data_IF_180395598491
#
_entry.id   IF_180395598491
#
_cell.length_a   1.000
_cell.length_b   1.000
_cell.length_c   1.000
_cell.angle_alpha   90.00
_cell.angle_beta   90.00
_cell.angle_gamma   90.00
#
_symmetry.space_group_name_H-M   'P 1'
#
loop_
_entity.id
_entity.type
_entity.pdbx_description
1 polymer ?
#
# COMPACT_ATOMS: atom_id res chain seq x y z
N UNK A 1 6.24 -20.17 6.40
CA UNK A 1 5.66 -19.16 7.17
C UNK A 1 4.22 -19.21 7.33
N UNK A 2 3.73 -19.46 8.12
CA UNK A 2 2.12 -19.19 8.31
C UNK A 2 1.58 -17.86 8.20
N UNK A 3 0.31 -17.51 7.70
CA UNK A 3 -0.20 -16.21 8.05
C UNK A 3 0.12 -15.31 9.49
N UNK A 4 0.28 -14.06 9.14
CA UNK A 4 0.74 -13.29 10.57
C UNK A 4 -0.12 -12.18 10.37
N UNK A 5 -1.26 -13.00 11.89
CA UNK A 5 -2.12 -11.86 12.00
C UNK A 5 -1.21 -10.24 12.88
N UNK A 6 -2.09 -9.35 12.52
CA UNK A 6 -1.38 -7.86 13.01
C UNK A 6 -2.64 -7.11 13.78
N UNK A 7 -2.55 -7.14 15.13
CA UNK A 7 -3.34 -6.64 15.95
C UNK A 7 -2.97 -5.08 15.88
N UNK A 8 -3.90 -4.43 15.44
CA UNK A 8 -3.81 -2.73 15.30
C UNK A 8 -5.08 -2.12 16.66
N UNK A 9 -4.62 -2.04 18.22
CA UNK A 9 -5.47 -2.26 19.04
C UNK A 9 -6.23 -0.36 18.76
N UNK A 10 -7.25 -0.24 18.88
CA UNK A 10 -7.93 0.63 18.51
C UNK A 10 -8.27 1.02 17.28
N UNK A 11 -7.98 0.39 16.06
CA UNK A 11 -8.07 0.87 14.88
C UNK A 11 -9.00 0.08 14.31
N UNK A 12 -10.00 0.51 13.02
CA UNK A 12 -10.82 -0.58 12.97
C UNK A 12 -10.16 -1.54 11.88
N UNK A 13 -9.59 -1.20 10.79
CA UNK A 13 -9.03 -1.91 9.81
C UNK A 13 -8.07 -2.83 10.44
N UNK A 14 -7.97 -4.39 10.86
CA UNK A 14 -7.79 -4.89 11.14
C UNK A 14 -6.83 -5.99 10.22
N UNK A 15 -5.45 -6.41 10.04
CA UNK A 15 -4.42 -6.35 9.39
C UNK A 15 -4.15 -7.97 9.03
N UNK A 16 -3.70 -9.13 8.17
CA UNK A 16 -3.23 -10.32 8.15
C UNK A 16 -2.00 -10.16 6.93
N UNK A 17 -1.17 -10.46 7.45
CA UNK A 17 -0.29 -10.76 6.31
C UNK A 17 0.45 -12.02 6.12
N UNK A 18 -0.14 -11.86 4.17
CA UNK A 18 -0.61 -13.20 4.06
C UNK A 18 0.47 -14.30 3.17
N UNK A 19 0.98 -15.27 3.62
CA UNK A 19 2.03 -16.17 3.47
C UNK A 19 2.55 -16.20 1.89
N UNK A 20 1.42 -15.63 0.61
CA UNK A 20 1.89 -15.95 -0.77
C UNK A 20 2.41 -14.65 -1.01
N UNK A 21 2.12 -13.41 -0.20
CA UNK A 21 3.17 -12.12 -0.71
C UNK A 21 4.49 -12.20 0.34
N UNK A 22 5.09 -13.10 0.90
CA UNK A 22 6.41 -12.60 2.28
C UNK A 22 7.16 -13.38 0.74
N UNK A 23 8.15 -12.62 1.27
CA UNK A 23 10.03 -13.02 0.18
C UNK A 23 10.24 -14.04 0.56
N UNK A 24 9.40 -14.72 1.31
CA UNK A 24 10.17 -16.46 1.05
C UNK A 24 8.97 -17.32 0.52
N UNK A 25 7.89 -17.09 0.29
CA UNK A 25 6.90 -17.73 0.09
C UNK A 25 7.62 -18.51 -1.26
N UNK A 26 6.87 -19.79 -1.76
CA UNK A 26 7.60 -20.28 -3.13
C UNK A 26 7.00 -20.31 -3.86
N UNK A 27 5.55 -19.12 -4.22
CA UNK A 27 4.80 -18.81 -5.11
C UNK A 27 5.27 -18.01 -5.77
N UNK A 28 5.57 -18.20 -7.05
CA UNK A 28 6.84 -17.26 -7.64
C UNK A 28 6.15 -16.00 -8.71
N UNK A 29 4.89 -16.27 -8.78
CA UNK A 29 4.34 -15.37 -9.90
C UNK A 29 3.45 -14.32 -9.13
N UNK A 30 3.11 -14.61 -7.27
CA UNK A 30 3.05 -13.61 -6.87
C UNK A 30 3.67 -12.07 -6.37
N UNK A 31 3.39 -11.16 -6.51
CA UNK A 31 4.13 -10.43 -5.47
C UNK A 31 4.71 -10.31 -4.26
N UNK A 32 5.66 -10.24 -3.75
CA UNK A 32 6.20 -9.81 -2.95
C UNK A 32 6.57 -8.87 -1.88
N UNK A 33 6.13 -8.76 -0.52
CA UNK A 33 6.50 -8.16 0.31
C UNK A 33 8.09 -8.19 0.49
N UNK A 34 9.00 -7.08 0.30
CA UNK A 34 10.68 -6.85 0.96
C UNK A 34 10.91 -7.52 2.15
N UNK A 35 10.22 -7.33 3.65
CA UNK A 35 9.74 -7.61 4.67
C UNK A 35 8.55 -7.45 5.43
N UNK A 36 8.40 -7.92 6.41
CA UNK A 36 7.07 -8.51 7.25
C UNK A 36 6.84 -6.81 7.84
N UNK A 37 8.09 -5.96 8.01
CA UNK A 37 7.70 -4.50 8.38
C UNK A 37 7.38 -3.71 7.36
N UNK A 38 7.79 -3.47 6.13
CA UNK A 38 7.47 -2.56 5.03
C UNK A 38 6.23 -2.85 4.67
N UNK A 39 5.74 -3.88 4.97
CA UNK A 39 4.42 -4.59 4.64
C UNK A 39 3.44 -3.60 5.58
N UNK A 40 3.91 -3.85 6.79
CA UNK A 40 2.59 -3.02 8.10
C UNK A 40 2.77 -1.87 7.84
N UNK A 41 4.14 -1.70 7.95
CA UNK A 41 4.20 0.18 8.01
C UNK A 41 3.58 0.42 6.56
N UNK A 42 3.67 0.33 5.15
CA UNK A 42 2.48 0.74 4.60
C UNK A 42 1.20 0.66 4.81
N UNK A 43 0.53 -0.55 5.03
CA UNK A 43 -0.90 -0.51 5.60
C UNK A 43 -1.02 0.38 6.60
N UNK A 44 -0.16 0.87 7.92
CA UNK A 44 -0.16 2.15 8.78
C UNK A 44 -0.69 2.99 7.94
N UNK A 45 0.47 3.29 7.22
CA UNK A 45 0.80 4.68 6.53
C UNK A 45 -0.29 5.32 5.56
N UNK A 46 -0.65 3.98 4.69
CA UNK A 46 -2.41 4.38 4.05
C UNK A 46 -3.51 4.61 4.81
N UNK A 47 -4.08 3.86 5.77
CA UNK A 47 -4.80 4.06 6.57
C UNK A 47 -4.58 5.26 7.94
N UNK A 48 -3.94 5.38 8.24
CA UNK A 48 -3.83 7.20 8.91
C UNK A 48 -3.69 7.85 8.20
N UNK A 49 -3.24 8.04 6.74
CA UNK A 49 -3.49 8.80 5.78
C UNK A 49 -1.98 9.82 5.95
N UNK A 50 -0.83 9.30 6.47
CA UNK A 50 0.41 10.04 6.41
C UNK A 50 1.47 9.43 7.31
N UNK A 51 2.41 9.76 6.86
CA UNK A 51 3.47 9.36 7.26
C UNK A 51 3.98 8.51 8.74
N UNK A 52 3.59 10.24 9.92
CA UNK A 52 3.62 10.17 10.97
C UNK A 52 2.78 9.12 11.86
N UNK A 53 1.56 8.20 11.40
CA UNK A 53 0.66 7.62 11.48
C UNK A 53 0.00 8.16 12.64
N UNK A 54 -0.58 9.76 12.50
CA UNK A 54 -1.35 10.51 13.50
C UNK A 54 -2.55 10.25 13.06
N UNK A 55 -3.57 10.82 14.03
CA UNK A 55 -4.60 10.74 13.90
C UNK A 55 -5.14 12.01 13.49
N UNK A 56 -6.49 12.05 12.82
CA UNK A 56 -6.92 13.12 12.34
C UNK A 56 -6.76 13.27 10.37
N UNK A 57 -6.34 12.88 9.84
CA UNK A 57 -6.28 12.60 8.17
C UNK A 57 -7.28 11.66 7.81
N UNK A 58 -7.57 11.69 6.84
CA UNK A 58 -8.24 10.96 5.72
C UNK A 58 -7.55 9.86 5.25
N UNK A 59 -7.92 8.23 5.35
CA UNK A 59 -7.00 6.87 4.77
C UNK A 59 -6.87 7.51 3.25
N UNK A 60 -5.52 7.04 3.05
CA UNK A 60 -5.53 7.15 1.39
C UNK A 60 -6.17 6.16 0.44
N UNK A 61 -7.47 6.12 0.62
CA UNK A 61 -8.67 5.21 -0.40
C UNK A 61 -8.52 5.82 -1.31
N UNK A 62 -9.19 5.31 -2.65
CA UNK A 62 -8.91 4.94 -4.00
C UNK A 62 -10.35 5.55 -3.82
N UNK A 63 -11.07 5.92 -5.31
CA UNK A 63 -12.56 6.09 -5.07
C UNK A 63 -13.72 4.29 -4.99
N UNK A 64 -12.51 3.01 -5.69
CA UNK A 64 -13.03 1.85 -4.78
C UNK A 64 -12.51 1.13 -3.26
N UNK A 65 -12.48 2.40 -2.49
CA UNK A 65 -12.34 2.17 -0.72
C UNK A 65 -10.94 0.97 -0.93
N UNK A 66 -10.50 0.90 -1.60
CA UNK A 66 -8.72 0.55 -1.53
C UNK A 66 -7.91 1.35 -0.86
N UNK A 67 -7.14 0.75 0.00
CA UNK A 67 -5.77 1.98 0.81
C UNK A 67 -4.60 1.62 -0.81
N UNK A 68 -3.95 2.56 -0.72
CA UNK A 68 -2.69 2.68 -1.41
C UNK A 68 -1.53 3.43 0.12
N UNK A 69 -0.30 3.01 -0.41
CA UNK A 69 0.24 3.23 0.95
C UNK A 69 2.07 3.54 -0.22
N UNK A 70 3.09 4.25 0.49
CA UNK A 70 4.22 4.15 0.14
C UNK A 70 5.49 5.03 1.22
N UNK A 71 6.07 4.14 1.22
CA UNK A 71 7.12 5.18 2.35
C UNK A 71 7.61 6.51 2.02
N UNK A 72 8.15 7.17 2.88
CA UNK A 72 8.94 8.79 2.27
C UNK A 72 10.19 7.89 1.58
N UNK A 73 10.79 9.35 0.69
CA UNK A 73 11.06 9.00 -0.83
C UNK A 73 10.90 7.75 -1.70
N UNK A 74 9.62 7.39 -1.46
CA UNK A 74 9.60 6.48 -2.05
C UNK A 74 10.33 5.26 -1.90
N UNK A 75 10.47 4.93 -0.70
CA UNK A 75 11.23 3.27 -0.92
C UNK A 75 10.64 2.16 -1.54
N UNK A 76 11.93 1.25 -1.90
CA UNK A 76 11.30 0.06 -2.27
C UNK A 76 10.71 -0.88 -1.35
N UNK A 77 9.21 -1.37 -1.41
CA UNK A 77 8.85 -2.64 -0.27
C UNK A 77 8.82 -3.80 -0.51
N UNK A 78 8.96 -3.99 -2.31
CA UNK A 78 8.49 -5.19 -2.54
C UNK A 78 9.89 -5.70 -3.28
N UNK A 79 10.29 -7.14 -4.13
CA UNK A 79 10.97 -7.74 -3.89
C UNK A 79 11.75 -7.55 -5.80
N UNK A 80 10.93 -6.64 -6.35
CA UNK A 80 11.04 -6.42 -7.64
C UNK A 80 11.02 -4.87 -8.11
N UNK A 81 11.48 -4.44 -7.25
CA UNK A 81 11.11 -2.92 -7.06
C UNK A 81 10.25 -1.99 -6.82
N UNK A 82 9.00 -3.01 -6.63
CA UNK A 82 7.48 -2.50 -6.35
C UNK A 82 8.07 -1.21 -5.01
N UNK A 83 7.37 0.12 -5.14
CA UNK A 83 7.24 1.25 -4.00
C UNK A 83 5.98 1.73 -3.82
N UNK A 84 4.78 0.70 -3.99
CA UNK A 84 3.71 1.29 -3.11
C UNK A 84 3.26 -0.55 -2.79
N UNK A 85 2.15 -0.17 -1.78
CA UNK A 85 1.09 -1.13 -1.67
C UNK A 85 0.24 -0.81 -1.73
N UNK A 86 -0.41 -1.93 -2.44
CA UNK A 86 -2.18 -1.88 -2.56
C UNK A 86 -2.80 -3.30 -1.95
N UNK A 87 -3.86 -2.59 -1.08
CA UNK A 87 -4.78 -3.16 -0.18
C UNK A 87 -6.28 -3.22 -0.49
N UNK A 88 -6.96 -4.36 -1.12
CA UNK A 88 -7.84 -4.05 -1.70
C UNK A 88 -8.90 -4.19 -0.01
N UNK A 89 -10.32 -3.26 -0.28
CA UNK A 89 -10.98 -3.03 0.22
C UNK A 89 -11.79 -4.92 0.70
N UNK A 90 -11.89 -5.09 1.71
CA UNK A 90 -12.25 -6.51 1.71
C UNK A 90 -13.93 -6.55 1.47
N UNK A 91 -14.13 -7.87 1.06
CA UNK A 91 -15.90 -7.66 0.39
C UNK A 91 -16.60 -7.76 1.74
N UNK A 92 -16.11 -9.11 2.47
CA UNK A 92 -16.27 -8.78 4.19
C UNK A 92 -16.13 -8.27 5.13
N UNK A 93 -16.69 -7.33 5.57
CA UNK A 93 -16.36 -6.51 6.47
C UNK A 93 -15.62 -6.48 7.74
N UNK A 94 -16.25 -7.78 8.03
CA UNK A 94 -15.24 -8.65 9.40
C UNK A 94 -14.05 -9.17 8.72
N UNK A 95 -13.38 -9.45 7.79
CA UNK A 95 -12.22 -9.98 7.11
C UNK A 95 -11.12 -8.94 7.25
N UNK A 96 -9.92 -9.43 8.03
CA UNK A 96 -8.91 -8.29 7.97
C UNK A 96 -8.27 -7.94 6.87
N UNK A 97 -8.17 -7.22 6.54
CA UNK A 97 -7.27 -6.58 5.38
C UNK A 97 -6.12 -6.80 5.30
N UNK A 98 -5.56 -7.48 3.82
CA UNK A 98 -4.95 -7.05 3.35
C UNK A 98 -3.49 -7.13 2.33
N UNK A 99 -3.03 -6.95 1.70
CA UNK A 99 -2.23 -6.55 0.60
C UNK A 99 -0.81 -7.10 -0.08
N UNK A 100 -0.20 -6.29 -1.51
CA UNK A 100 0.68 -6.61 -1.62
C UNK A 100 1.50 -5.69 -2.49
N UNK A 101 2.78 -5.68 -2.94
CA UNK A 101 3.62 -4.68 -3.25
C UNK A 101 3.53 -4.87 -4.93
N UNK A 102 3.25 -3.06 -5.00
CA UNK A 102 2.94 -2.89 -6.77
C UNK A 102 3.94 -1.46 -7.34
N UNK A 103 3.61 -1.73 -8.73
CA UNK A 103 4.59 -0.75 -9.40
C UNK A 103 2.85 0.08 -9.99
N UNK A 104 2.63 1.11 -9.65
CA UNK A 104 1.42 1.34 -10.17
C UNK A 104 1.05 1.91 -11.73
N UNK A 105 0.19 1.72 -12.21
CA UNK A 105 -0.20 2.05 -13.57
C UNK A 105 0.32 0.61 -14.57
N UNK A 106 1.30 -0.23 -14.00
CA UNK A 106 1.84 -1.33 -14.68
C UNK A 106 1.26 -2.52 -14.33
N UNK A 107 0.21 -3.34 -15.39
CA UNK A 107 -0.43 -4.85 -14.88
C UNK A 107 -2.08 -4.35 -14.36
N UNK A 108 -2.39 -3.17 -14.73
CA UNK A 108 -3.97 -2.46 -14.33
C UNK A 108 -4.57 -2.49 -13.34
N UNK A 109 -3.35 -1.89 -12.42
CA UNK A 109 -3.74 -1.05 -10.93
C UNK A 109 -3.35 -0.08 -11.24
N UNK A 110 -4.41 0.94 -11.10
CA UNK A 110 -4.35 2.60 -11.44
C UNK A 110 -4.71 3.62 -9.92
N UNK A 111 -3.97 4.20 -9.66
CA UNK A 111 -4.22 5.19 -8.19
C UNK A 111 -5.56 6.17 -9.37
N UNK A 112 -6.18 6.06 -8.45
CA UNK A 112 -6.95 7.20 -8.95
C UNK A 112 -7.10 8.70 -8.92
N UNK A 113 -7.38 9.65 -9.88
CA UNK A 113 -7.13 11.14 -10.24
C UNK A 113 -7.24 11.75 -8.67
N UNK A 114 -8.23 11.26 -8.07
CA UNK A 114 -8.75 12.14 -6.91
C UNK A 114 -7.72 11.68 -5.39
N UNK A 115 -7.06 10.13 -5.41
CA UNK A 115 -6.48 10.20 -4.49
C UNK A 115 -4.31 10.60 -4.89
N UNK A 116 -4.28 11.17 -6.22
CA UNK A 116 -3.49 11.74 -6.66
C UNK A 116 -3.52 12.98 -6.40
N UNK A 117 -4.20 13.76 -6.23
CA UNK A 117 -4.48 15.16 -5.68
C UNK A 117 -4.66 15.26 -4.30
N UNK A 118 -5.17 14.11 -4.10
CA UNK A 118 -4.54 14.21 -2.10
C UNK A 118 -3.37 14.26 -2.07
N UNK A 119 -2.44 13.35 -2.24
CA UNK A 119 -1.32 13.45 -2.21
C UNK A 119 -0.28 14.66 -2.76
N UNK A 120 -0.74 15.13 -3.80
CA UNK A 120 -0.27 16.45 -4.22
C UNK A 120 -1.15 17.76 -2.97
N UNK A 121 -1.78 17.64 -3.04
CA UNK A 121 -2.79 18.67 -1.95
C UNK A 121 -1.69 18.42 -0.23
N UNK A 122 -1.24 17.26 -0.32
CA UNK A 122 -0.43 16.94 0.96
C UNK A 122 1.08 17.10 0.80
N UNK A 123 1.30 17.83 -0.25
CA UNK A 123 2.69 17.44 -0.53
C UNK A 123 3.53 16.83 -0.50
N UNK A 124 3.22 15.38 -0.73
CA UNK A 124 3.71 14.33 -0.84
C UNK A 124 4.57 14.08 -2.34
N UNK A 125 3.98 14.27 -2.72
CA UNK A 125 4.48 13.85 -4.31
C UNK A 125 4.00 15.50 -5.04
N UNK A 126 4.75 15.68 -6.52
CA UNK A 126 4.30 16.35 -7.38
C UNK A 126 3.88 15.61 -8.38
N UNK A 127 3.57 17.16 -9.49
CA UNK A 127 2.84 16.63 -10.82
C UNK A 127 4.18 15.75 -12.03
N UNK A 128 4.92 16.03 -11.45
CA UNK A 128 6.58 15.37 -12.12
C UNK A 128 6.31 13.75 -11.91
N UNK A 129 6.31 13.94 -10.62
CA UNK A 129 6.01 12.51 -10.18
C UNK A 129 4.96 11.81 -10.93
N UNK A 130 3.94 12.41 -10.94
CA UNK A 130 2.84 11.43 -10.75
C UNK A 130 2.89 11.07 -12.36
N UNK A 131 3.88 11.98 -13.60
CA UNK A 131 3.76 12.12 -14.88
C UNK A 131 4.74 10.77 -15.48
N UNK A 132 5.77 10.61 -13.53
CA UNK A 132 6.85 9.51 -14.34
C UNK A 132 5.91 8.14 -13.82
N UNK A 133 5.31 8.15 -12.37
CA UNK A 133 4.30 7.07 -11.78
C UNK A 133 3.67 6.30 -13.02
N UNK A 134 2.65 7.55 -14.16
CA UNK A 134 2.14 7.04 -15.14
C UNK A 134 2.98 6.38 -16.50
N UNK A 135 4.39 6.77 -16.32
CA UNK A 135 4.90 6.08 -17.62
C UNK A 135 5.61 4.96 -16.90
N UNK A 136 4.65 4.17 -15.38
CA UNK A 136 5.29 3.04 -15.80
C UNK A 136 6.82 2.98 -14.38
N UNK A 137 7.24 4.27 -14.85
CA UNK A 137 8.54 4.27 -14.22
C UNK A 137 8.15 4.14 -12.92
N UNK A 138 9.25 4.03 -11.61
CA UNK A 138 9.71 4.00 -10.48
C UNK A 138 10.34 5.57 -10.60
N UNK A 139 9.70 6.01 -9.20
CA UNK A 139 10.10 7.53 -8.63
C UNK A 139 11.86 7.41 -7.92
#
# INVERSE_FOLDING_TARGET
MPNIPYDRPGRQRQYLSIQKHHRTSRKKNASKWESVIKEKENFDIADFGNFSKTLGNQSWEDDNQNLWGFLPDFEVVGTRGEQFGFFPKPTNTHDRWHGYPIIPFKGGHNISSNLLEVWIDQELIDSDDVSTLMGGKIL
#
